data_IF_227229554309
#
_entry.id   IF_227229554309
#
_cell.length_a   1.000
_cell.length_b   1.000
_cell.length_c   1.000
_cell.angle_alpha   90.00
_cell.angle_beta   90.00
_cell.angle_gamma   90.00
#
_symmetry.space_group_name_H-M   'P 1'
#
loop_
_entity.id
_entity.type
_entity.pdbx_description
1 polymer ?
#
# COMPACT_ATOMS: atom_id res chain seq x y z
N UNK A 1 -2.86 -4.25 -17.01
CA UNK A 1 -3.77 -4.10 -15.63
C UNK A 1 -4.75 -3.17 -15.89
N UNK A 2 -5.73 -2.96 -15.02
CA UNK A 2 -6.92 -2.07 -14.89
C UNK A 2 -6.72 -1.16 -13.73
N UNK A 3 -7.12 -0.24 -13.71
CA UNK A 3 -7.70 0.81 -12.82
C UNK A 3 -9.35 0.85 -12.54
N UNK A 4 -9.56 0.97 -10.97
CA UNK A 4 -11.05 1.31 -10.76
C UNK A 4 -10.96 1.93 -9.75
N UNK A 5 -11.87 3.13 -9.57
CA UNK A 5 -11.95 3.56 -8.66
C UNK A 5 -13.72 3.99 -7.96
N UNK A 6 -13.72 3.51 -6.56
CA UNK A 6 -14.79 3.22 -6.18
C UNK A 6 -15.34 4.26 -5.23
N UNK A 7 -16.29 4.71 -5.26
CA UNK A 7 -16.55 6.39 -3.57
C UNK A 7 -17.58 5.94 -2.35
N UNK A 8 -17.16 5.48 -1.62
CA UNK A 8 -18.11 4.72 -0.69
C UNK A 8 -17.86 3.35 -0.95
N UNK A 9 -16.87 2.50 -0.75
CA UNK A 9 -16.94 1.20 -0.90
C UNK A 9 -16.22 0.57 0.35
N UNK A 10 -17.24 -0.87 0.53
CA UNK A 10 -16.19 -2.04 1.71
C UNK A 10 -15.59 -2.95 0.56
N UNK A 11 -14.68 -3.96 1.25
CA UNK A 11 -14.43 -4.71 0.86
C UNK A 11 -15.39 -6.20 1.40
N UNK A 12 -15.55 -7.07 0.35
CA UNK A 12 -16.36 -8.45 0.74
C UNK A 12 -14.89 -9.26 0.89
N UNK A 13 -15.41 -10.61 1.04
CA UNK A 13 -14.58 -11.98 0.55
C UNK A 13 -14.37 -12.22 -0.94
N UNK A 14 -13.36 -12.53 -1.19
CA UNK A 14 -12.59 -12.75 -2.01
C UNK A 14 -11.69 -11.47 -2.72
N UNK A 15 -11.59 -10.65 -1.57
CA UNK A 15 -11.16 -8.98 -2.44
C UNK A 15 -12.09 -8.70 -3.19
N UNK A 16 -13.29 -8.63 -3.33
CA UNK A 16 -14.00 -7.92 -3.92
C UNK A 16 -14.85 -6.78 -3.41
N UNK A 17 -14.52 -5.59 -3.72
CA UNK A 17 -14.95 -3.94 -3.50
C UNK A 17 -16.03 -4.26 -3.89
N UNK A 18 -16.94 -3.71 -2.98
CA UNK A 18 -18.40 -3.09 -3.54
C UNK A 18 -18.65 -1.80 -2.93
N UNK A 19 -19.53 -1.09 -4.02
CA UNK A 19 -20.06 0.69 -3.31
C UNK A 19 -20.95 0.52 -2.43
N UNK A 20 -21.16 0.85 -1.94
CA UNK A 20 -22.60 0.66 -1.22
C UNK A 20 -23.88 1.92 -1.64
N UNK A 21 -23.44 3.22 -2.88
CA UNK A 21 -24.54 3.29 -3.67
C UNK A 21 -24.14 3.10 -5.43
N UNK A 22 -24.37 1.91 -5.75
CA UNK A 22 -24.17 1.37 -7.07
C UNK A 22 -24.73 2.35 -7.91
N UNK A 23 -26.23 3.06 -7.96
CA UNK A 23 -27.05 3.87 -8.92
C UNK A 23 -26.21 5.06 -8.63
N UNK A 24 -25.74 5.27 -7.20
CA UNK A 24 -25.34 6.91 -7.98
C UNK A 24 -23.80 7.51 -8.40
N UNK A 25 -22.83 6.39 -8.18
CA UNK A 25 -21.47 6.15 -8.66
C UNK A 25 -21.06 4.99 -9.14
N UNK A 26 -21.79 4.70 -10.47
CA UNK A 26 -21.08 3.53 -11.08
C UNK A 26 -19.24 3.44 -11.51
N UNK A 27 -18.84 2.63 -11.08
CA UNK A 27 -17.31 2.79 -10.76
C UNK A 27 -16.44 2.71 -12.26
N UNK A 28 -15.76 3.56 -12.68
CA UNK A 28 -15.04 3.54 -14.11
C UNK A 28 -13.61 3.11 -13.44
N UNK A 29 -13.99 1.64 -14.56
CA UNK A 29 -12.37 0.49 -14.99
C UNK A 29 -11.83 1.65 -16.01
N UNK A 30 -10.51 1.73 -16.22
CA UNK A 30 -9.87 1.95 -17.01
C UNK A 30 -8.60 1.21 -17.08
N UNK A 31 -8.43 0.42 -18.49
CA UNK A 31 -7.65 -0.48 -18.64
C UNK A 31 -6.34 0.64 -19.08
N UNK A 32 -4.92 -0.43 -18.91
CA UNK A 32 -3.51 0.74 -18.98
C UNK A 32 -3.07 -1.34 -19.75
N UNK A 33 -1.91 -0.55 -20.97
CA UNK A 33 -0.98 -1.03 -21.45
C UNK A 33 0.11 -1.78 -20.26
N UNK A 34 0.67 -2.57 -21.01
CA UNK A 34 1.70 -3.13 -20.22
C UNK A 34 2.63 -2.61 -20.48
N UNK A 35 3.45 -1.73 -19.01
CA UNK A 35 4.56 -0.88 -18.75
C UNK A 35 4.96 -0.78 -17.35
N UNK A 36 6.03 0.06 -17.17
CA UNK A 36 6.21 0.55 -15.78
C UNK A 36 5.90 1.90 -15.63
N UNK A 37 6.34 2.90 -14.80
CA UNK A 37 6.16 4.33 -14.61
C UNK A 37 4.53 5.38 -14.95
N UNK A 38 3.78 4.36 -15.29
CA UNK A 38 2.83 4.66 -15.98
C UNK A 38 1.75 5.53 -14.90
N UNK A 39 1.21 6.60 -15.04
CA UNK A 39 0.33 7.63 -14.44
C UNK A 39 -1.28 7.37 -14.69
N UNK A 40 -1.95 7.60 -13.87
CA UNK A 40 -3.06 7.09 -14.07
C UNK A 40 -4.06 8.40 -13.79
N UNK A 41 -5.05 8.73 -15.06
CA UNK A 41 -5.36 10.02 -14.79
C UNK A 41 -7.06 9.87 -14.89
N UNK A 42 -8.15 9.85 -14.19
CA UNK A 42 -9.34 9.71 -14.08
C UNK A 42 -9.75 10.84 -15.49
N UNK A 43 -11.08 10.41 -16.10
CA UNK A 43 -11.29 11.02 -17.38
C UNK A 43 -12.63 11.95 -17.13
N UNK A 44 -12.12 13.28 -17.41
CA UNK A 44 -13.19 14.88 -16.76
C UNK A 44 -15.08 13.84 -17.07
N UNK A 45 -15.31 14.54 -15.86
CA UNK A 45 -16.70 14.26 -15.58
C UNK A 45 -17.37 12.53 -15.34
N UNK A 46 -16.39 11.53 -15.02
CA UNK A 46 -16.67 10.69 -14.47
C UNK A 46 -16.37 10.19 -12.77
N UNK A 47 -15.88 11.60 -12.26
CA UNK A 47 -15.57 11.75 -10.93
C UNK A 47 -16.85 11.95 -10.05
N UNK A 48 -16.75 12.21 -8.63
CA UNK A 48 -18.06 12.39 -7.92
C UNK A 48 -17.65 14.08 -7.85
N UNK A 49 -18.61 14.62 -7.00
CA UNK A 49 -18.92 16.03 -6.87
C UNK A 49 -18.64 15.79 -4.78
N UNK A 50 -17.66 16.12 -4.19
CA UNK A 50 -17.24 15.88 -2.45
C UNK A 50 -18.33 16.45 -2.18
N UNK A 51 -18.53 18.03 -2.65
CA UNK A 51 -19.32 19.03 -1.84
C UNK A 51 -20.52 18.97 -1.81
N UNK A 52 -21.18 17.05 -2.19
CA UNK A 52 -22.69 16.89 -1.57
C UNK A 52 -22.31 16.32 -0.31
N UNK A 53 -21.14 15.60 0.50
CA UNK A 53 -20.72 15.29 1.37
C UNK A 53 -20.63 15.73 2.46
N UNK A 54 -20.55 15.45 4.24
CA UNK A 54 -19.82 16.10 5.33
C UNK A 54 -18.78 15.39 5.03
N UNK A 55 -18.27 16.54 5.84
CA UNK A 55 -16.18 16.48 5.67
C UNK A 55 -16.14 15.95 6.62
N UNK A 56 -17.10 15.09 7.59
CA UNK A 56 -17.24 13.91 8.66
C UNK A 56 -16.88 12.54 8.38
N UNK A 57 -18.10 12.36 6.70
CA UNK A 57 -18.06 11.22 6.12
C UNK A 57 -17.39 10.86 5.57
N UNK A 58 -16.35 12.03 5.01
CA UNK A 58 -15.37 11.84 4.07
C UNK A 58 -13.63 11.30 4.72
N UNK A 59 -13.79 11.84 6.08
CA UNK A 59 -12.21 11.91 6.95
C UNK A 59 -12.33 10.47 7.64
N UNK A 60 -12.98 9.78 7.76
CA UNK A 60 -13.19 8.48 8.92
C UNK A 60 -13.57 7.20 7.40
N UNK A 61 -13.58 6.01 7.83
CA UNK A 61 -14.32 4.69 8.03
C UNK A 61 -15.44 4.85 8.72
N UNK A 62 -16.84 4.61 7.69
CA UNK A 62 -18.28 4.40 8.39
C UNK A 62 -18.55 2.79 9.33
N UNK A 63 -19.28 2.72 9.35
CA UNK A 63 -19.90 1.27 9.81
C UNK A 63 -19.76 0.43 8.78
N UNK A 64 -19.26 -0.65 9.45
CA UNK A 64 -19.15 -2.20 8.33
C UNK A 64 -17.62 -1.53 7.12
N UNK A 65 -16.43 -1.22 7.99
CA UNK A 65 -15.26 -0.68 6.96
C UNK A 65 -15.82 -0.18 5.81
N UNK A 66 -16.65 0.52 5.52
CA UNK A 66 -16.61 1.44 4.57
C UNK A 66 -16.09 2.68 4.09
N UNK A 67 -15.17 3.02 3.45
CA UNK A 67 -14.21 3.93 3.23
C UNK A 67 -14.68 4.93 1.77
N UNK A 68 -14.39 5.93 2.03
CA UNK A 68 -15.05 6.98 1.28
C UNK A 68 -13.95 7.32 -0.14
N UNK A 69 -12.67 6.65 -0.26
CA UNK A 69 -11.91 6.30 -1.52
C UNK A 69 -11.48 4.73 -1.82
N UNK A 70 -12.07 4.32 -2.47
CA UNK A 70 -11.05 2.98 -2.62
C UNK A 70 -10.60 2.86 -3.74
N UNK A 71 -9.48 2.49 -3.94
CA UNK A 71 -8.51 2.28 -5.30
C UNK A 71 -8.53 0.66 -5.87
N UNK A 72 -8.74 0.11 -6.63
CA UNK A 72 -8.57 -1.41 -6.95
C UNK A 72 -7.40 -1.18 -8.45
N UNK A 73 -6.35 -1.66 -8.27
CA UNK A 73 -5.78 -2.33 -9.26
C UNK A 73 -5.46 -3.75 -9.91
N UNK A 74 -5.83 -4.42 -10.53
CA UNK A 74 -6.10 -5.70 -10.85
C UNK A 74 -5.62 -6.05 -12.42
N UNK A 75 -4.27 -6.77 -12.02
CA UNK A 75 -4.39 -7.62 -13.85
C UNK A 75 -5.57 -8.00 -14.56
N UNK A 76 -5.63 -7.44 -15.80
CA UNK A 76 -6.56 -7.59 -16.63
C UNK A 76 -5.69 -9.18 -17.85
N UNK A 77 -6.36 -10.18 -17.73
CA UNK A 77 -6.13 -11.27 -19.04
C UNK A 77 -6.95 -10.25 -19.92
N UNK A 78 -6.20 -10.22 -21.10
CA UNK A 78 -6.73 -10.68 -22.58
C UNK A 78 -7.50 -11.44 -22.22
N UNK A 79 -8.67 -11.22 -22.69
CA UNK A 79 -9.88 -12.13 -23.53
C UNK A 79 -9.19 -12.79 -25.07
N UNK A 80 -8.77 -13.76 -24.40
CA UNK A 80 -7.90 -14.29 -26.31
C UNK A 80 -9.24 -15.33 -26.49
N UNK A 81 -10.20 -14.65 -27.34
CA UNK A 81 -11.25 -15.60 -27.86
C UNK A 81 -10.79 -16.97 -28.44
N UNK A 82 -9.14 -17.49 -28.82
CA UNK A 82 -8.97 -18.34 -29.35
C UNK A 82 -7.85 -18.92 -29.20
N UNK A 83 -7.69 -19.50 -27.76
CA UNK A 83 -6.84 -20.25 -27.66
C UNK A 83 -6.97 -21.73 -26.84
N UNK A 84 -7.33 -22.72 -26.98
CA UNK A 84 -8.11 -24.23 -26.47
C UNK A 84 -6.54 -24.65 -25.80
N UNK A 85 -5.46 -23.90 -25.40
CA UNK A 85 -3.97 -24.83 -24.82
C UNK A 85 -3.63 -24.24 -23.82
N UNK A 86 -4.12 -23.13 -23.21
CA UNK A 86 -3.60 -22.53 -22.13
C UNK A 86 -4.05 -23.20 -20.79
N UNK A 87 -3.21 -23.20 -19.55
CA UNK A 87 -3.67 -23.63 -18.26
C UNK A 87 -4.77 -22.72 -17.89
N UNK A 88 -5.67 -23.14 -17.37
CA UNK A 88 -6.76 -22.22 -16.72
C UNK A 88 -6.40 -21.28 -15.96
N UNK A 89 -6.73 -19.93 -15.84
CA UNK A 89 -7.17 -18.91 -14.88
C UNK A 89 -6.43 -18.70 -14.32
N UNK A 90 -5.18 -18.19 -14.24
CA UNK A 90 -4.72 -17.61 -13.00
C UNK A 90 -5.27 -16.76 -12.09
N UNK A 91 -5.67 -16.54 -10.36
CA UNK A 91 -6.45 -15.73 -10.02
C UNK A 91 -5.61 -14.51 -10.05
N UNK A 92 -6.57 -13.60 -10.76
CA UNK A 92 -6.07 -12.24 -10.52
C UNK A 92 -5.47 -11.48 -10.21
N UNK A 93 -4.46 -11.10 -9.80
CA UNK A 93 -3.61 -10.71 -8.40
C UNK A 93 -4.03 -8.88 -8.50
N UNK A 94 -4.62 -8.45 -7.38
CA UNK A 94 -5.33 -7.21 -6.97
C UNK A 94 -4.42 -6.82 -5.68
N UNK A 95 -4.50 -5.00 -6.03
CA UNK A 95 -4.22 -4.29 -5.02
C UNK A 95 -4.92 -3.59 -4.86
N UNK A 96 -5.69 -3.19 -3.80
CA UNK A 96 -6.72 -2.83 -3.02
C UNK A 96 -6.33 -1.57 -2.28
N UNK A 97 -6.21 -0.38 -2.47
CA UNK A 97 -6.09 0.80 -1.58
C UNK A 97 -7.46 1.27 -1.35
N UNK A 98 -7.68 1.31 0.53
CA UNK A 98 -8.68 2.10 1.17
C UNK A 98 -7.88 3.17 1.67
N UNK A 99 -8.86 4.50 1.52
CA UNK A 99 -8.14 5.95 2.01
C UNK A 99 -9.77 6.59 2.46
N UNK A 100 -9.16 7.32 3.46
CA UNK A 100 -10.17 8.53 3.51
C UNK A 100 -9.67 9.79 3.12
N UNK A 101 -10.37 10.70 2.55
CA UNK A 101 -10.72 12.19 2.16
C UNK A 101 -10.29 13.33 3.41
N UNK A 102 -8.90 14.18 3.29
CA UNK A 102 -9.21 14.74 4.41
C UNK A 102 -9.45 16.48 3.72
N UNK A 103 -9.89 17.32 4.03
CA UNK A 103 -9.59 18.76 3.61
C UNK A 103 -9.33 20.00 5.00
N UNK A 104 -8.40 20.74 4.77
CA UNK A 104 -8.07 21.58 5.47
C UNK A 104 -8.37 22.59 5.21
N UNK A 105 -9.13 23.89 5.73
CA UNK A 105 -9.52 24.77 5.19
C UNK A 105 -10.23 25.16 3.96
N UNK A 106 -9.38 25.37 3.17
CA UNK A 106 -9.40 26.25 1.15
C UNK A 106 -8.74 25.58 0.78
N UNK A 107 -8.43 23.99 1.19
CA UNK A 107 -6.68 23.56 0.35
C UNK A 107 -7.49 22.23 -0.45
N UNK A 108 -6.89 22.07 -1.52
CA UNK A 108 -7.89 20.77 -2.23
C UNK A 108 -7.78 19.46 -1.29
N UNK A 109 -9.35 18.57 -1.64
CA UNK A 109 -8.97 17.87 -0.85
C UNK A 109 -7.53 16.46 -0.46
N UNK A 110 -6.99 16.24 0.30
CA UNK A 110 -5.87 15.33 0.39
C UNK A 110 -6.20 13.96 0.99
N UNK A 111 -5.74 12.82 -0.03
CA UNK A 111 -5.95 11.35 0.19
C UNK A 111 -5.23 11.02 1.16
N UNK A 112 -5.49 10.48 2.39
CA UNK A 112 -4.99 9.67 3.16
C UNK A 112 -4.86 8.13 3.11
N UNK A 113 -4.19 7.16 2.65
CA UNK A 113 -4.18 6.05 3.07
C UNK A 113 -4.21 5.14 4.42
N UNK A 114 -5.39 4.28 4.42
CA UNK A 114 -6.09 4.28 5.38
C UNK A 114 -5.07 2.14 5.77
N UNK A 115 -5.50 1.83 4.27
CA UNK A 115 -5.23 0.05 4.09
C UNK A 115 -5.08 0.17 2.90
N UNK A 116 -3.79 -0.91 2.60
CA UNK A 116 -3.50 -1.60 1.60
C UNK A 116 -3.39 -3.36 1.74
N UNK A 117 -4.19 -3.46 0.54
CA UNK A 117 -4.29 -4.92 0.67
C UNK A 117 -3.60 -5.53 -0.97
N UNK A 118 -3.37 -6.99 -0.70
CA UNK A 118 -2.91 -7.25 -1.96
C UNK A 118 -3.19 -8.78 -2.39
N UNK A 119 -3.96 -9.15 -3.19
CA UNK A 119 -4.78 -9.93 -2.96
C UNK A 119 -3.81 -10.93 -4.28
N UNK A 120 -3.15 -11.90 -3.96
CA UNK A 120 -2.10 -12.85 -4.61
C UNK A 120 -2.67 -14.44 -4.61
N UNK A 121 -2.78 -15.22 -5.54
CA UNK A 121 -2.45 -16.66 -5.93
C UNK A 121 -4.25 -16.97 -4.56
N UNK A 122 -4.85 -16.17 -4.47
CA UNK A 122 -6.55 -16.18 -3.72
C UNK A 122 -5.78 -16.09 -2.24
N UNK A 123 -4.63 -15.34 -1.79
CA UNK A 123 -4.68 -14.90 -0.39
C UNK A 123 -4.72 -13.84 0.08
N UNK A 124 -5.16 -12.99 0.92
CA UNK A 124 -5.37 -11.85 1.19
C UNK A 124 -3.77 -11.71 1.87
N UNK A 125 -3.69 -10.44 1.75
CA UNK A 125 -2.11 -9.74 2.68
C UNK A 125 -2.46 -8.46 2.59
N UNK A 126 -2.28 -7.89 3.98
CA UNK A 126 -2.72 -6.14 4.39
C UNK A 126 -0.97 -6.33 4.27
N UNK A 127 -0.99 -4.82 3.46
CA UNK A 127 0.40 -4.89 3.44
C UNK A 127 0.51 -3.28 4.82
N UNK A 128 1.58 -3.62 5.53
CA UNK A 128 2.29 -2.41 6.35
C UNK A 128 3.50 -1.69 6.30
N UNK A 129 3.34 -0.68 6.62
CA UNK A 129 4.43 0.43 6.36
C UNK A 129 6.02 -0.42 7.51
N UNK A 130 7.06 -0.24 6.81
CA UNK A 130 8.33 -0.90 7.92
C UNK A 130 8.43 0.90 7.85
N UNK A 131 8.88 0.90 9.39
CA UNK A 131 9.64 2.40 10.02
C UNK A 131 10.56 2.43 9.85
N UNK A 132 11.61 3.41 8.97
CA UNK A 132 13.18 3.16 9.35
C UNK A 132 13.39 2.89 8.03
N UNK A 133 12.42 2.75 6.83
CA UNK A 133 13.30 2.68 5.54
C UNK A 133 12.52 4.12 4.66
N UNK A 134 13.14 4.91 4.15
CA UNK A 134 13.05 6.22 4.03
C UNK A 134 12.48 6.29 2.95
N UNK A 135 12.18 6.66 2.41
CA UNK A 135 11.41 7.29 0.56
C UNK A 135 12.56 7.75 0.59
N UNK A 136 12.91 7.53 -0.68
CA UNK A 136 14.30 8.40 -1.37
C UNK A 136 13.24 9.84 -2.34
N UNK A 137 12.41 10.56 -1.46
CA UNK A 137 11.87 11.42 -2.43
C UNK A 137 11.41 13.00 -1.60
N UNK A 138 11.69 12.87 -0.58
CA UNK A 138 12.40 14.00 0.41
C UNK A 138 13.61 14.62 -0.02
N UNK A 139 14.18 15.57 -0.86
CA UNK A 139 15.44 15.88 -0.62
C UNK A 139 15.24 17.28 0.22
N UNK A 140 15.79 16.91 1.88
CA UNK A 140 16.24 18.17 2.57
C UNK A 140 17.39 17.03 3.37
N UNK A 141 18.65 17.61 3.57
CA UNK A 141 19.96 17.48 4.24
C UNK A 141 20.58 16.41 3.87
N UNK A 142 22.01 16.46 3.01
CA UNK A 142 22.83 15.77 2.59
C UNK A 142 23.96 14.84 4.03
N UNK A 143 23.31 14.35 4.69
CA UNK A 143 23.83 13.51 5.51
C UNK A 143 23.34 12.12 6.22
N UNK A 144 24.18 11.16 5.62
CA UNK A 144 23.74 10.05 5.50
C UNK A 144 23.57 8.87 6.38
N UNK A 145 23.53 10.28 7.73
CA UNK A 145 22.97 9.38 9.02
C UNK A 145 21.82 8.67 9.49
N UNK A 146 21.25 8.44 8.76
CA UNK A 146 20.11 7.94 8.79
C UNK A 146 19.28 6.61 8.34
N UNK A 147 20.77 6.07 7.15
CA UNK A 147 20.39 4.54 6.53
C UNK A 147 21.12 3.41 7.24
N UNK A 148 21.93 3.84 7.95
CA UNK A 148 23.14 2.85 9.01
C UNK A 148 22.25 2.58 10.10
N UNK A 149 22.83 0.96 10.40
CA UNK A 149 22.34 0.59 11.56
C UNK A 149 22.65 0.99 12.89
N UNK A 150 21.47 1.58 13.63
CA UNK A 150 21.85 1.84 15.18
C UNK A 150 22.93 1.24 16.08
N UNK A 151 23.31 0.18 16.03
CA UNK A 151 24.31 -0.92 16.57
C UNK A 151 25.65 -0.17 16.26
N UNK A 152 25.90 -0.44 15.31
CA UNK A 152 27.15 -0.31 14.56
C UNK A 152 27.60 1.08 13.94
N UNK A 153 26.84 1.28 13.42
CA UNK A 153 26.91 2.76 12.23
C UNK A 153 27.38 2.59 11.53
N UNK A 154 28.16 1.71 10.87
CA UNK A 154 28.79 1.38 9.59
C UNK A 154 28.11 1.08 8.48
N UNK A 155 27.27 -0.65 8.98
CA UNK A 155 26.57 -0.87 7.83
C UNK A 155 25.06 -0.31 7.43
N UNK A 156 24.56 -0.57 6.13
CA UNK A 156 23.15 -0.26 5.70
C UNK A 156 22.49 -1.25 6.62
N UNK A 157 20.55 -0.29 7.44
CA UNK A 157 19.74 -1.04 7.48
C UNK A 157 19.16 -2.05 6.54
N UNK A 158 19.35 -3.24 6.84
CA UNK A 158 18.91 -4.69 6.08
C UNK A 158 17.56 -5.79 6.87
N UNK A 159 17.65 -5.29 7.85
CA UNK A 159 16.51 -5.89 8.65
C UNK A 159 15.35 -5.37 9.62
N UNK A 160 14.40 -6.24 9.21
CA UNK A 160 13.26 -5.38 9.89
C UNK A 160 13.06 -6.00 11.31
N UNK A 161 12.52 -5.55 12.35
CA UNK A 161 12.33 -5.88 13.59
C UNK A 161 11.17 -6.50 13.70
N UNK A 162 10.09 -8.02 13.85
CA UNK A 162 8.66 -7.67 14.12
C UNK A 162 8.50 -8.14 15.47
N UNK A 163 7.35 -7.67 15.84
CA UNK A 163 6.48 -7.32 14.96
C UNK A 163 6.32 -5.44 15.03
N UNK A 164 6.67 -5.37 15.78
CA UNK A 164 7.17 -3.69 15.68
C UNK A 164 7.47 -2.88 14.60
N UNK A 165 8.06 -3.73 13.40
CA UNK A 165 8.42 -3.54 12.13
C UNK A 165 9.38 -2.60 11.83
N UNK A 166 10.45 -1.56 13.45
CA UNK A 166 11.38 -1.29 12.82
C UNK A 166 12.48 -1.73 12.63
N UNK A 167 12.99 -1.24 11.29
CA UNK A 167 14.42 -1.50 10.39
C UNK A 167 15.32 -0.62 10.59
N UNK A 168 16.04 -0.72 11.89
CA UNK A 168 17.39 -0.03 12.30
C UNK A 168 18.46 -0.96 12.61
N UNK A 169 18.70 -1.89 12.28
CA UNK A 169 19.25 -2.95 12.15
C UNK A 169 19.65 -3.35 11.00
N UNK A 170 21.37 -3.17 10.93
CA UNK A 170 22.19 -4.40 10.27
C UNK A 170 21.69 -6.08 10.23
N UNK A 171 21.94 -7.07 9.71
CA UNK A 171 21.56 -8.37 9.49
C UNK A 171 22.70 -9.02 10.23
N UNK A 172 23.91 -8.76 10.74
CA UNK A 172 24.63 -8.93 11.64
C UNK A 172 24.29 -8.65 12.92
N UNK A 173 24.21 -7.44 13.13
CA UNK A 173 23.49 -6.51 14.52
C UNK A 173 22.51 -6.49 14.67
N UNK A 174 21.37 -7.37 14.10
CA UNK A 174 20.35 -7.96 14.53
C UNK A 174 20.40 -9.38 15.26
N UNK A 175 21.24 -10.07 14.55
CA UNK A 175 21.25 -11.47 15.00
C UNK A 175 22.10 -11.98 16.42
N UNK A 176 23.51 -10.28 16.58
CA UNK A 176 23.79 -10.55 17.78
C UNK A 176 22.72 -10.08 19.08
N UNK A 177 22.12 -9.39 18.35
CA UNK A 177 21.08 -8.41 19.55
C UNK A 177 19.87 -9.26 20.10
N UNK A 178 19.24 -10.40 19.53
CA UNK A 178 18.56 -11.70 19.88
C UNK A 178 19.03 -12.29 20.72
N UNK A 179 20.23 -12.68 20.58
CA UNK A 179 20.90 -13.35 21.78
C UNK A 179 21.18 -12.86 22.89
N UNK A 180 21.78 -11.37 22.81
CA UNK A 180 21.85 -10.55 24.00
C UNK A 180 20.50 -10.02 24.74
N UNK A 181 19.42 -9.45 24.24
CA UNK A 181 18.58 -8.51 24.92
C UNK A 181 17.08 -8.91 24.13
N UNK A 182 17.29 -9.21 23.22
CA UNK A 182 16.09 -9.62 22.33
C UNK A 182 14.64 -9.05 22.53
N UNK A 183 15.45 -6.96 22.37
CA UNK A 183 14.72 -6.13 22.22
C UNK A 183 14.44 -5.46 21.04
N UNK A 184 13.56 -4.83 20.62
CA UNK A 184 14.10 -3.74 19.52
C UNK A 184 14.47 -2.42 20.42
N UNK A 185 15.74 -1.73 19.58
CA UNK A 185 16.45 -0.84 19.93
C UNK A 185 15.69 0.85 19.80
N UNK A 186 14.51 0.87 19.23
CA UNK A 186 13.29 1.57 19.18
C UNK A 186 12.75 2.12 20.36
N UNK A 187 11.60 0.82 19.71
CA UNK A 187 10.71 0.42 20.78
C UNK A 187 10.41 -0.21 22.17
N UNK A 188 11.56 -0.74 22.01
CA UNK A 188 11.70 -2.14 23.18
C UNK A 188 10.99 -3.45 23.15
N UNK A 189 10.15 -3.05 22.25
CA UNK A 189 9.16 -4.51 22.35
C UNK A 189 9.89 -5.50 21.70
N UNK A 190 9.87 -6.97 22.49
CA UNK A 190 10.14 -8.14 22.08
C UNK A 190 10.26 -8.42 20.67
N UNK A 191 11.75 -9.18 20.33
CA UNK A 191 11.71 -9.89 18.84
C UNK A 191 11.43 -10.76 19.15
N UNK A 192 10.23 -11.02 18.22
CA UNK A 192 9.46 -12.57 17.70
C UNK A 192 10.55 -13.06 16.63
N UNK A 193 11.00 -12.41 15.31
CA UNK A 193 11.05 -12.52 14.33
C UNK A 193 11.80 -11.24 13.78
N UNK A 194 13.01 -11.88 13.40
CA UNK A 194 13.29 -11.02 12.49
C UNK A 194 13.65 -11.03 10.69
N UNK A 195 13.38 -9.86 9.91
CA UNK A 195 12.99 -9.97 8.46
C UNK A 195 13.61 -9.79 7.55
N UNK A 196 15.05 -10.27 6.93
CA UNK A 196 15.96 -9.50 6.32
C UNK A 196 15.49 -9.04 5.18
N UNK A 197 15.76 -7.85 4.42
CA UNK A 197 15.23 -6.64 3.42
C UNK A 197 15.92 -6.35 2.55
N UNK A 198 16.38 -7.28 1.06
CA UNK A 198 17.49 -6.65 0.21
C UNK A 198 17.21 -5.75 -0.45
N UNK A 199 17.54 -4.24 -0.11
CA UNK A 199 17.17 -3.18 -0.90
C UNK A 199 18.56 -3.32 -1.43
N UNK A 200 17.69 -3.43 -2.67
CA UNK A 200 18.47 -3.25 -4.44
C UNK A 200 18.71 -1.77 -4.31
N UNK A 201 19.70 -1.26 -4.06
CA UNK A 201 20.52 0.23 -4.09
C UNK A 201 20.75 0.41 -5.55
N UNK A 202 20.19 0.34 -6.65
CA UNK A 202 20.53 0.75 -8.28
C UNK A 202 20.35 2.02 -8.11
N UNK A 203 21.39 2.82 -7.89
CA UNK A 203 22.06 4.21 -8.04
C UNK A 203 22.88 3.95 -9.31
N UNK A 204 22.68 4.07 -10.30
CA UNK A 204 23.25 4.50 -11.83
C UNK A 204 22.10 4.70 -12.54
#
# INVERSE_FOLDING_TARGET
MCITIFYFAKEEPNCKVVPVFPESYKPVKVPFQKGAGQKFRQPSGTGIDLGFFELDDLSKSSAGDVFPLVISAETCSPLDENSADHPPNSSPHRQITQAVLEKKDTDPFRVKVMKQILWIDEVRYELREIYGIGNSGEAISDNDSGKECVICMTEPKDTAVLPCRHMCLCSECAKALRIQSNNCPICRQPIEELMEIKINSTGL
#
